data_IF_492349313717
#
_entry.id   IF_492349313717
#
_cell.length_a   1.000
_cell.length_b   1.000
_cell.length_c   1.000
_cell.angle_alpha   90.00
_cell.angle_beta   90.00
_cell.angle_gamma   90.00
#
_symmetry.space_group_name_H-M   'P 1'
#
loop_
_entity.id
_entity.type
_entity.pdbx_description
1 polymer ?
#
# COMPACT_ATOMS: atom_id res chain seq x y z
N UNK A 1 17.56 -40.73 -4.20
CA UNK A 1 16.57 -40.93 -4.42
C UNK A 1 16.11 -42.20 -4.31
N UNK A 2 16.55 -42.89 -5.81
CA UNK A 2 17.08 -44.80 -5.54
C UNK A 2 17.20 -45.33 -4.09
N UNK A 3 18.10 -44.96 -3.42
CA UNK A 3 18.62 -45.12 -1.77
C UNK A 3 17.33 -45.20 -1.13
N UNK A 4 16.09 -44.12 -1.06
CA UNK A 4 15.30 -44.25 -0.13
C UNK A 4 13.74 -44.90 -0.72
N UNK A 5 13.95 -45.46 -1.78
CA UNK A 5 12.98 -46.35 -2.19
C UNK A 5 13.09 -48.08 -1.94
N UNK A 6 14.60 -48.27 -2.16
CA UNK A 6 15.08 -49.53 -2.72
C UNK A 6 14.56 -50.67 -1.35
N UNK A 7 13.86 -49.65 -0.05
CA UNK A 7 13.38 -51.30 0.66
C UNK A 7 12.01 -51.03 1.15
N UNK A 8 11.34 -50.46 -0.36
CA UNK A 8 9.84 -50.70 -0.53
C UNK A 8 9.60 -52.08 -1.20
N UNK A 9 8.61 -52.59 -0.30
CA UNK A 9 8.39 -54.43 -1.15
C UNK A 9 7.29 -53.67 -2.22
N UNK A 10 6.36 -52.92 -2.73
CA UNK A 10 5.25 -52.74 -3.30
C UNK A 10 5.56 -51.09 -4.55
N UNK A 11 4.88 -51.66 -5.20
CA UNK A 11 5.10 -50.31 -6.14
C UNK A 11 3.90 -49.09 -5.35
N UNK A 12 3.38 -49.57 -4.79
CA UNK A 12 2.56 -48.52 -4.19
C UNK A 12 3.31 -47.87 -2.91
N UNK A 13 4.35 -48.73 -2.43
CA UNK A 13 4.90 -48.21 -1.68
C UNK A 13 6.32 -47.06 -2.18
N UNK A 14 6.53 -47.75 -3.36
CA UNK A 14 7.82 -46.88 -4.22
C UNK A 14 7.07 -45.24 -4.78
N UNK A 15 6.22 -45.40 -4.78
CA UNK A 15 4.92 -44.28 -5.59
C UNK A 15 4.66 -43.83 -4.60
N UNK A 16 4.49 -43.98 -2.97
CA UNK A 16 3.88 -43.33 -2.00
C UNK A 16 5.37 -42.28 -1.56
N UNK A 17 6.22 -42.79 -1.02
CA UNK A 17 7.72 -42.48 -0.82
C UNK A 17 7.96 -41.57 -2.23
N UNK A 18 8.32 -41.75 -3.37
CA UNK A 18 8.58 -40.82 -4.31
C UNK A 18 7.56 -39.30 -3.96
N UNK A 19 6.31 -39.43 -3.84
CA UNK A 19 6.06 -38.74 -3.75
C UNK A 19 5.69 -37.44 -2.62
N UNK A 20 6.37 -38.52 -1.56
CA UNK A 20 6.67 -38.08 -0.54
C UNK A 20 8.17 -37.01 -0.44
N UNK A 21 8.97 -37.71 -1.32
CA UNK A 21 9.90 -37.09 -1.37
C UNK A 21 10.38 -36.09 -2.69
N UNK A 22 9.52 -35.48 -3.65
CA UNK A 22 9.43 -34.69 -4.45
C UNK A 22 8.09 -33.81 -3.93
N UNK A 23 7.09 -34.23 -3.86
CA UNK A 23 5.90 -33.00 -2.98
C UNK A 23 6.45 -32.74 -1.60
N UNK A 24 7.14 -32.99 -0.68
CA UNK A 24 7.55 -33.18 0.56
C UNK A 24 6.62 -33.73 1.37
N UNK A 25 6.64 -34.26 2.62
CA UNK A 25 6.25 -34.89 3.32
C UNK A 25 4.76 -33.80 3.56
N UNK A 26 3.64 -34.81 3.93
CA UNK A 26 2.68 -33.70 5.19
C UNK A 26 3.32 -32.71 5.67
N UNK A 27 3.46 -33.14 6.91
CA UNK A 27 4.68 -32.44 7.37
C UNK A 27 5.37 -31.40 7.02
N UNK A 28 6.09 -31.53 5.84
CA UNK A 28 6.54 -30.69 5.28
C UNK A 28 5.70 -29.40 4.76
N UNK A 29 4.66 -29.78 3.86
CA UNK A 29 3.43 -28.95 3.45
C UNK A 29 3.04 -28.09 4.83
N UNK A 30 2.22 -28.59 6.04
CA UNK A 30 2.01 -27.99 7.33
C UNK A 30 2.64 -27.13 7.78
N UNK A 31 4.52 -27.53 7.48
CA UNK A 31 5.56 -26.48 8.01
C UNK A 31 5.24 -25.17 6.92
N UNK A 32 5.14 -25.44 5.50
CA UNK A 32 5.74 -24.48 4.56
C UNK A 32 3.98 -23.37 5.05
N UNK A 33 2.91 -23.56 5.36
CA UNK A 33 1.35 -23.62 5.19
C UNK A 33 1.83 -22.30 6.58
N UNK A 34 2.19 -22.85 8.01
CA UNK A 34 2.53 -22.36 9.18
C UNK A 34 3.37 -21.42 8.60
N UNK A 35 4.45 -21.39 7.86
CA UNK A 35 5.93 -20.10 8.01
C UNK A 35 4.70 -18.90 7.19
N UNK A 36 4.64 -19.37 5.88
CA UNK A 36 3.50 -18.47 4.99
C UNK A 36 2.02 -17.80 5.85
N UNK A 37 1.67 -18.62 6.61
CA UNK A 37 0.72 -17.88 7.21
C UNK A 37 1.17 -17.03 8.50
N UNK A 38 2.51 -17.29 9.29
CA UNK A 38 3.60 -16.19 10.01
C UNK A 38 3.50 -15.11 9.40
N UNK A 39 4.32 -15.32 7.67
CA UNK A 39 4.25 -14.47 7.06
C UNK A 39 3.25 -12.90 6.69
N UNK A 40 2.52 -13.44 6.48
CA UNK A 40 0.81 -12.84 6.12
C UNK A 40 0.67 -12.23 7.36
N UNK A 41 0.41 -12.65 8.64
CA UNK A 41 0.42 -12.19 10.03
C UNK A 41 0.90 -10.71 10.78
N UNK A 42 2.68 -11.14 10.09
CA UNK A 42 3.13 -10.41 10.75
C UNK A 42 3.41 -9.27 9.51
N UNK A 43 3.02 -9.14 8.22
CA UNK A 43 2.98 -8.33 7.18
C UNK A 43 2.61 -7.06 7.24
N UNK A 44 3.79 -5.83 7.53
CA UNK A 44 3.42 -4.15 7.36
C UNK A 44 3.98 -3.62 6.61
N UNK A 45 3.91 -2.81 6.12
CA UNK A 45 4.44 -1.66 5.22
C UNK A 45 5.65 -1.18 6.10
N UNK A 46 6.68 -1.74 5.40
CA UNK A 46 8.05 -0.52 6.14
C UNK A 46 8.31 0.41 5.42
N UNK A 47 9.25 1.16 6.35
CA UNK A 47 9.53 2.65 6.22
C UNK A 47 10.18 2.68 4.50
N UNK A 48 9.78 4.11 4.28
CA UNK A 48 10.11 4.08 2.74
C UNK A 48 10.04 3.15 1.60
N UNK A 49 9.12 2.29 1.82
CA UNK A 49 8.28 1.31 0.83
C UNK A 49 6.94 1.86 0.57
N UNK A 50 7.38 2.00 -1.14
CA UNK A 50 5.90 2.36 -1.77
C UNK A 50 5.01 1.86 -2.16
N UNK A 51 3.48 2.06 -2.31
CA UNK A 51 2.31 1.33 -2.46
C UNK A 51 2.46 0.22 -3.03
N UNK A 52 3.17 0.54 -4.66
CA UNK A 52 3.39 -0.88 -5.31
C UNK A 52 4.41 -1.80 -4.61
N UNK A 53 5.42 -1.68 -4.09
CA UNK A 53 6.18 -2.62 -3.56
C UNK A 53 5.11 -3.57 -2.20
N UNK A 54 4.87 -3.18 -1.65
CA UNK A 54 3.86 -3.18 -0.53
C UNK A 54 2.48 -4.00 -1.44
N UNK A 55 2.28 -3.68 -2.30
CA UNK A 55 0.80 -4.18 -2.92
C UNK A 55 1.99 -5.75 -4.15
N UNK A 56 2.74 -5.95 -4.28
CA UNK A 56 4.08 -6.59 -4.55
C UNK A 56 3.92 -7.94 -3.37
N UNK A 57 4.79 -7.63 -2.43
CA UNK A 57 5.03 -8.20 -1.50
C UNK A 57 3.18 -9.29 -0.84
N UNK A 58 2.70 -8.39 -0.11
CA UNK A 58 1.78 -9.05 0.22
C UNK A 58 0.70 -9.95 -0.82
N UNK A 59 0.81 -9.79 -2.41
CA UNK A 59 0.08 -10.54 -3.40
C UNK A 59 1.23 -12.26 -3.37
N UNK A 60 2.37 -11.45 -3.29
CA UNK A 60 3.28 -13.04 -3.22
C UNK A 60 2.95 -13.85 -1.89
N UNK A 61 2.84 -13.35 -0.99
CA UNK A 61 2.37 -13.98 0.56
C UNK A 61 1.04 -14.52 0.13
N UNK A 62 -0.14 -14.09 -0.34
CA UNK A 62 -1.44 -14.38 -0.98
C UNK A 62 -1.22 -15.65 -2.17
N UNK A 63 -0.45 -15.37 -2.95
CA UNK A 63 0.21 -16.59 -4.22
C UNK A 63 0.49 -18.02 -3.36
N UNK A 64 1.55 -17.56 -2.27
CA UNK A 64 1.75 -18.90 -1.78
C UNK A 64 0.77 -19.43 -0.87
N UNK A 65 -0.20 -18.47 -0.36
CA UNK A 65 -0.58 -19.25 0.71
C UNK A 65 -2.13 -19.79 0.04
N UNK A 66 -2.39 -19.52 -0.98
CA UNK A 66 -3.72 -20.08 -1.96
C UNK A 66 -2.69 -21.30 -2.45
N UNK A 67 -1.69 -21.67 -3.13
CA UNK A 67 -0.94 -22.49 -3.45
C UNK A 67 -0.68 -23.77 -2.52
N UNK A 68 -0.74 -23.35 -1.17
CA UNK A 68 -0.92 -24.28 0.19
C UNK A 68 -1.90 -24.85 0.58
N UNK A 69 -3.04 -24.01 -0.23
CA UNK A 69 -4.46 -24.29 -0.04
C UNK A 69 -5.41 -23.54 1.43
N UNK A 70 -5.05 -22.42 1.83
CA UNK A 70 -4.84 -21.48 1.88
C UNK A 70 -5.58 -20.16 1.65
N UNK A 71 -6.95 -19.87 1.65
CA UNK A 71 -7.27 -18.97 1.16
C UNK A 71 -8.24 -17.62 1.98
N UNK A 72 -8.13 -16.57 1.87
CA UNK A 72 -8.79 -15.59 2.40
C UNK A 72 -9.84 -14.64 1.21
N UNK A 73 -10.62 -14.65 2.64
CA UNK A 73 -11.63 -13.91 1.62
C UNK A 73 -11.51 -12.78 1.34
N UNK A 74 -11.92 -11.69 0.44
CA UNK A 74 -11.36 -10.06 -0.03
C UNK A 74 -11.73 -9.48 0.98
N UNK A 75 -12.63 -9.27 2.30
CA UNK A 75 -12.70 -8.84 3.03
C UNK A 75 -11.77 -8.40 3.92
N UNK A 76 -11.35 -9.94 4.31
CA UNK A 76 -10.21 -10.59 5.18
C UNK A 76 -8.66 -9.54 4.68
N UNK A 77 -8.44 -9.20 3.24
CA UNK A 77 -7.72 -9.65 2.97
C UNK A 77 -7.60 -7.74 2.57
N UNK A 78 -8.44 -7.27 2.44
CA UNK A 78 -8.70 -5.92 2.27
C UNK A 78 -8.39 -5.18 3.86
N UNK A 79 -9.11 -5.73 4.95
CA UNK A 79 -8.61 -5.41 5.96
C UNK A 79 -7.15 -5.71 6.63
N UNK A 80 -6.49 -7.00 6.07
CA UNK A 80 -5.36 -7.23 6.60
C UNK A 80 -4.64 -6.05 6.70
N UNK A 81 -4.40 -5.38 4.56
CA UNK A 81 -3.81 -4.43 4.23
C UNK A 81 -4.07 -2.90 5.05
N UNK A 82 -5.72 -2.86 5.49
CA UNK A 82 -5.76 -1.34 6.06
C UNK A 82 -4.79 -1.36 7.48
N UNK A 83 -4.95 -2.88 8.19
CA UNK A 83 -3.97 -2.54 9.49
C UNK A 83 -2.68 -2.69 9.28
N UNK A 84 -1.94 -3.17 8.30
CA UNK A 84 -0.53 -3.04 7.65
C UNK A 84 -0.02 -2.16 7.61
N UNK A 85 -0.56 -1.11 6.95
CA UNK A 85 -0.06 0.37 6.57
C UNK A 85 0.23 1.17 8.00
N UNK A 86 1.36 2.05 7.58
CA UNK A 86 1.32 2.57 8.31
C UNK A 86 0.56 4.14 9.40
N UNK A 87 0.88 4.21 10.52
CA UNK A 87 0.21 5.59 11.11
C UNK A 87 -0.45 6.85 10.42
N UNK A 88 0.49 7.15 9.39
CA UNK A 88 0.13 8.18 8.23
C UNK A 88 -0.84 8.04 7.48
N UNK A 89 -1.05 6.71 7.32
CA UNK A 89 -2.69 6.28 5.90
C UNK A 89 -3.52 6.27 7.42
N UNK A 90 -3.81 6.46 8.32
CA UNK A 90 -4.83 6.35 9.23
C UNK A 90 -5.77 7.08 8.94
N UNK A 91 -5.93 8.64 8.35
CA UNK A 91 -6.91 9.28 7.86
C UNK A 91 -7.46 8.76 6.65
N UNK A 92 -6.79 8.55 5.77
CA UNK A 92 -7.43 8.00 4.43
C UNK A 92 -8.01 6.81 5.07
N UNK A 93 -7.63 5.50 5.51
CA UNK A 93 -8.02 4.43 5.79
C UNK A 93 -9.26 4.51 6.54
N UNK A 94 -9.61 5.85 7.04
CA UNK A 94 -10.72 5.81 8.17
C UNK A 94 -11.81 6.46 7.56
N UNK A 95 -11.65 7.45 6.57
CA UNK A 95 -12.48 8.08 5.51
C UNK A 95 -13.18 7.04 4.86
N UNK A 96 -12.29 5.89 3.76
CA UNK A 96 -12.75 4.81 3.47
C UNK A 96 -13.91 3.35 4.11
N UNK A 97 -13.36 3.77 5.52
CA UNK A 97 -14.03 2.38 6.21
C UNK A 97 -15.63 3.02 6.21
N UNK A 98 -15.58 4.86 6.61
CA UNK A 98 -16.87 5.61 6.60
C UNK A 98 -17.82 5.79 5.59
N UNK A 99 -16.90 5.54 4.24
CA UNK A 99 -17.60 6.07 2.84
C UNK A 99 -17.72 4.85 1.87
N UNK A 100 -17.18 3.68 2.00
CA UNK A 100 -16.86 2.28 1.40
C UNK A 100 -17.80 1.33 2.10
N UNK A 101 -18.42 0.65 1.00
CA UNK A 101 -18.55 -0.84 2.07
C UNK A 101 -17.59 -1.72 1.38
N UNK A 102 -16.82 -2.11 2.73
CA UNK A 102 -16.06 -2.92 3.04
C UNK A 102 -16.22 -4.33 2.43
N UNK A 103 -17.58 -4.98 2.36
CA UNK A 103 -17.88 -6.30 2.30
C UNK A 103 -17.99 -6.53 0.66
N UNK A 104 -17.99 -5.25 -0.20
CA UNK A 104 -17.68 -5.38 -1.88
C UNK A 104 -16.57 -4.72 -2.04
N UNK A 105 -15.51 -4.42 -1.96
CA UNK A 105 -14.93 -3.74 -2.00
C UNK A 105 -13.72 -5.18 -2.49
N UNK A 106 -13.50 -5.11 -3.63
CA UNK A 106 -12.02 -5.63 -3.99
C UNK A 106 -10.66 -5.48 -3.55
N UNK A 107 -9.95 -6.45 -3.33
CA UNK A 107 -8.63 -6.01 -2.94
C UNK A 107 -7.83 -5.39 -4.06
N UNK A 108 -7.74 -5.59 -5.49
CA UNK A 108 -7.69 -4.44 -6.10
C UNK A 108 -7.41 -3.15 -6.40
N UNK A 109 -8.82 -2.74 -6.28
CA UNK A 109 -9.74 -1.45 -5.99
C UNK A 109 -9.40 -0.60 -4.93
N UNK A 110 -8.85 -1.57 -3.49
CA UNK A 110 -7.89 -1.00 -2.44
C UNK A 110 -6.63 -0.24 -3.05
N UNK A 111 -6.02 -1.23 -3.55
CA UNK A 111 -4.22 -0.86 -4.01
C UNK A 111 -4.66 -0.17 -5.06
N UNK A 112 -5.56 0.31 -5.74
CA UNK A 112 -5.18 1.30 -6.65
C UNK A 112 -5.69 2.68 -6.22
N UNK A 113 -6.69 2.68 -5.26
CA UNK A 113 -7.38 4.04 -4.11
C UNK A 113 -5.87 4.60 -3.70
N UNK A 114 -5.13 3.35 -2.91
CA UNK A 114 -4.44 3.64 -2.15
C UNK A 114 -2.97 4.12 -3.19
N UNK A 115 -2.73 3.76 -4.37
CA UNK A 115 -1.32 4.25 -5.30
C UNK A 115 -1.87 5.42 -5.58
N UNK A 116 -3.02 5.79 -5.59
CA UNK A 116 -3.52 7.19 -6.70
C UNK A 116 -3.24 8.34 -5.26
N UNK A 117 -3.80 7.54 -4.42
CA UNK A 117 -3.43 8.61 -3.02
C UNK A 117 -1.52 9.08 -2.89
N UNK A 118 -0.90 8.15 -2.70
CA UNK A 118 0.24 8.31 -2.98
C UNK A 118 0.85 9.41 -3.70
N UNK A 119 0.39 9.03 -5.11
CA UNK A 119 0.81 9.77 -6.28
C UNK A 119 0.31 11.23 -5.77
N UNK A 120 -1.14 11.23 -5.15
CA UNK A 120 -1.34 12.77 -4.66
C UNK A 120 -0.44 13.69 -3.94
N UNK A 121 0.15 12.54 -2.75
CA UNK A 121 0.88 12.98 -1.90
C UNK A 121 2.46 13.74 -2.54
N UNK A 122 2.87 12.77 -3.58
CA UNK A 122 4.15 12.95 -3.86
C UNK A 122 4.06 14.68 -4.90
N UNK A 123 2.93 14.84 -5.27
CA UNK A 123 3.07 15.55 -6.12
C UNK A 123 3.07 16.91 -5.30
N UNK A 124 2.15 16.93 -4.41
CA UNK A 124 1.65 18.04 -3.34
C UNK A 124 3.21 18.06 -2.54
N UNK A 125 4.18 17.52 -2.29
CA UNK A 125 5.54 17.80 -1.77
C UNK A 125 6.48 18.05 -2.42
N UNK A 126 6.21 17.97 -4.11
CA UNK A 126 7.13 18.69 -4.90
C UNK A 126 6.68 19.90 -5.36
N UNK A 127 5.40 20.64 -5.09
CA UNK A 127 4.85 21.84 -5.54
C UNK A 127 5.96 23.29 -4.58
N UNK A 128 6.71 23.91 -5.48
CA UNK A 128 7.44 25.22 -4.84
C UNK A 128 6.65 25.52 -4.34
N UNK A 129 6.80 26.46 -3.03
CA UNK A 129 6.21 27.46 -2.41
C UNK A 129 6.08 29.03 -2.92
N UNK A 130 5.23 28.76 -3.38
CA UNK A 130 4.20 30.09 -4.97
C UNK A 130 4.10 31.09 -3.96
N UNK A 131 5.32 31.26 -3.02
CA UNK A 131 5.02 32.72 -2.05
C UNK A 131 6.50 33.75 -2.06
N UNK A 132 7.11 33.81 -3.20
CA UNK A 132 7.85 35.10 -3.38
C UNK A 132 7.81 35.65 -4.90
N UNK A 133 8.13 36.58 -4.86
CA UNK A 133 7.61 37.02 -5.67
C UNK A 133 6.10 38.11 -6.08
N UNK A 134 5.47 39.06 -5.27
CA UNK A 134 5.86 40.38 -5.49
C UNK A 134 5.74 41.44 -4.51
N UNK A 135 6.89 41.62 -3.80
CA UNK A 135 6.73 42.97 -2.60
C UNK A 135 8.12 43.61 -3.05
N UNK A 136 8.14 44.14 -3.78
CA UNK A 136 9.20 44.93 -4.18
C UNK A 136 9.01 46.31 -4.86
N UNK A 137 8.50 47.49 -4.57
CA UNK A 137 8.44 48.70 -4.65
C UNK A 137 8.04 49.41 -5.57
N UNK A 138 6.92 49.89 -5.05
CA UNK A 138 6.63 51.34 -5.82
C UNK A 138 6.78 52.09 -4.26
N UNK A 139 7.88 53.06 -4.51
CA UNK A 139 7.75 53.78 -3.44
C UNK A 139 7.13 55.23 -3.73
N UNK A 140 6.20 55.92 -3.37
CA UNK A 140 5.33 57.18 -3.55
C UNK A 140 5.86 58.31 -3.87
N UNK A 141 6.04 59.03 -5.41
CA UNK A 141 6.38 59.63 -6.17
C UNK A 141 5.69 60.51 -6.30
N UNK A 142 5.16 61.44 -5.45
CA UNK A 142 4.90 63.20 -5.47
C UNK A 142 3.76 63.51 -6.52
N UNK A 143 2.50 64.62 -6.30
CA UNK A 143 2.55 65.97 -6.57
C UNK A 143 1.24 65.91 -6.78
N UNK A 144 0.45 66.79 -5.64
CA UNK A 144 -0.59 67.98 -6.12
C UNK A 144 0.49 68.95 -5.53
N UNK A 145 -0.07 70.38 -6.95
CA UNK A 145 -0.57 71.33 -6.43
C UNK A 145 -1.54 71.83 -7.30
N UNK A 146 -2.72 72.72 -7.12
CA UNK A 146 -3.08 73.78 -6.53
C UNK A 146 -4.35 74.42 -6.39
N UNK A 147 -4.87 74.87 -5.26
CA UNK A 147 -6.18 75.12 -5.32
C UNK A 147 -6.39 77.28 -5.44
N UNK A 148 -6.56 77.57 -6.40
CA UNK A 148 -6.59 78.77 -6.08
C UNK A 148 -7.87 79.55 -6.67
N UNK A 149 -8.86 79.38 -5.42
CA UNK A 149 -9.85 80.51 -5.39
C UNK A 149 -9.82 81.98 -4.38
N UNK A 150 -9.81 82.97 -4.82
CA UNK A 150 -9.48 83.82 -4.13
C UNK A 150 -10.22 84.97 -4.96
N UNK A 151 -11.87 85.29 -4.37
CA UNK A 151 -12.40 86.48 -4.75
C UNK A 151 -11.83 87.97 -3.76
N UNK A 152 -12.20 88.60 -4.04
CA UNK A 152 -12.57 90.08 -3.41
C UNK A 152 -11.64 91.30 -4.10
N UNK A 153 -13.18 92.37 -4.60
CA UNK A 153 -12.91 93.98 -4.51
C UNK A 153 -11.99 94.83 -5.01
N UNK A 154 -11.80 95.83 -5.63
CA UNK A 154 -11.56 96.81 -5.52
C UNK A 154 -12.60 97.62 -6.67
#
# INVERSE_FOLDING_TARGET
MFSKIKTCATAKEIWEKLVQICEGSDETKENKLTVAQQKYEAIKMKDGETMADFDERFSAIIIELNSLGKEYSNRELVLKVMRALPREWDVKTMAMRESKDLNKMELHDLFANLKAYEFELEIRSEAPSEFELETRSEAPSTSQPTKALAAVSA
#
